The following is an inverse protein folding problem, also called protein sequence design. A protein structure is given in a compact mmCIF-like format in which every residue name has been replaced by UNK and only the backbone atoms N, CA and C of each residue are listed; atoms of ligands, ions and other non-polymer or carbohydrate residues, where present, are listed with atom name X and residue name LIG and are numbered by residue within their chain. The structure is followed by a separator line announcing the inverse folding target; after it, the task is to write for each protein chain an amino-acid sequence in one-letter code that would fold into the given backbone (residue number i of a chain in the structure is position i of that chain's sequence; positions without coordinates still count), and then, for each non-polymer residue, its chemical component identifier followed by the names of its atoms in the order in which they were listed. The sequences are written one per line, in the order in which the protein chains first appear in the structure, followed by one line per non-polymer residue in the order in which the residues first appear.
data_IF_546050501873
#
_entry.id   IF_546050501873
#
_cell.length_a   1.000
_cell.length_b   1.000
_cell.length_c   1.000
_cell.angle_alpha   90.00
_cell.angle_beta   90.00
_cell.angle_gamma   90.00
#
_symmetry.space_group_name_H-M   'P 1'
#
loop_
_entity.id
_entity.type
_entity.pdbx_description
1 polymer ?
#
# COMPACT_ATOMS: atom_id res chain seq x y z
N UNK A 1 16.56 -7.40 -7.79
CA UNK A 1 17.06 -6.39 -6.70
C UNK A 1 18.46 -7.16 -5.88
N UNK A 2 19.31 -5.88 -5.95
CA UNK A 2 20.44 -6.25 -6.01
C UNK A 2 20.86 -6.72 -4.08
N UNK A 3 21.56 -7.99 -4.12
CA UNK A 3 22.08 -7.97 -2.23
C UNK A 3 22.76 -6.62 -2.03
N UNK A 4 22.84 -6.18 -1.03
CA UNK A 4 23.26 -5.11 -0.38
C UNK A 4 24.77 -5.35 0.49
N UNK A 5 25.20 -6.48 0.28
CA UNK A 5 25.91 -7.49 1.05
C UNK A 5 27.11 -7.87 -0.14
N UNK A 6 26.70 -8.57 -1.05
CA UNK A 6 27.69 -9.23 -2.12
C UNK A 6 27.37 -8.74 -3.45
N UNK A 7 26.63 -7.38 -3.31
CA UNK A 7 26.19 -6.64 -4.89
C UNK A 7 25.36 -7.48 -5.91
N UNK A 8 25.22 -8.76 -5.63
CA UNK A 8 24.48 -9.47 -6.66
C UNK A 8 23.48 -9.44 -7.06
N UNK A 9 23.25 -9.66 -8.04
CA UNK A 9 21.61 -8.67 -8.87
C UNK A 9 20.71 -9.25 -8.58
N UNK A 10 20.57 -10.67 -8.07
CA UNK A 10 19.09 -11.28 -7.92
C UNK A 10 19.28 -11.67 -6.31
N UNK A 11 17.70 -11.95 -5.97
CA UNK A 11 17.11 -11.87 -4.52
C UNK A 11 15.96 -12.88 -4.66
N UNK A 12 16.17 -13.74 -3.65
CA UNK A 12 14.73 -14.29 -3.31
C UNK A 12 13.74 -13.73 -2.69
N UNK A 13 12.46 -13.58 -2.48
CA UNK A 13 11.11 -12.93 -1.52
C UNK A 13 11.31 -14.03 -0.80
N UNK A 14 11.18 -14.18 0.76
CA UNK A 14 10.44 -15.29 1.54
C UNK A 14 9.34 -14.63 2.21
N UNK A 15 9.14 -13.83 2.51
CA UNK A 15 8.24 -13.31 3.74
C UNK A 15 7.95 -11.65 3.01
N UNK A 16 6.68 -11.74 3.01
CA UNK A 16 6.16 -10.28 2.66
C UNK A 16 4.45 -10.34 3.26
N UNK A 17 5.03 -8.79 4.12
CA UNK A 17 4.17 -7.53 4.85
C UNK A 17 3.19 -6.40 4.22
N UNK A 18 2.81 -6.47 3.90
CA UNK A 18 1.64 -5.12 4.50
C UNK A 18 1.82 -4.17 5.54
N UNK A 19 2.40 -3.22 5.70
CA UNK A 19 2.15 -2.28 6.32
C UNK A 19 0.36 -1.70 6.92
N UNK A 20 -0.42 -1.47 7.56
CA UNK A 20 -1.39 -1.11 8.30
C UNK A 20 -2.19 -0.07 7.46
N UNK A 21 -1.04 1.17 7.19
CA UNK A 21 -2.19 1.83 6.31
C UNK A 21 -1.78 1.19 4.30
N UNK A 22 -1.79 0.07 3.87
CA UNK A 22 -1.51 -0.14 2.11
C UNK A 22 -0.47 0.41 1.75
N UNK A 23 -0.02 1.14 2.29
CA UNK A 23 0.69 2.12 1.48
C UNK A 23 2.71 1.29 1.58
N UNK A 24 2.91 0.78 1.68
CA UNK A 24 3.80 -0.20 1.85
C UNK A 24 3.84 -1.69 1.75
N UNK A 25 4.98 -2.17 1.29
CA UNK A 25 5.12 -4.18 1.28
C UNK A 25 6.26 -3.89 1.78
N UNK A 26 6.46 -3.92 2.87
CA UNK A 26 7.84 -5.32 3.46
C UNK A 26 8.15 -6.88 3.13
N UNK A 27 9.06 -6.24 2.25
CA UNK A 27 9.79 -7.75 1.73
C UNK A 27 10.66 -8.19 2.36
N UNK A 28 10.86 -9.81 3.38
CA UNK A 28 12.21 -10.13 3.46
C UNK A 28 12.86 -10.79 2.50
N UNK A 29 13.99 -10.45 1.71
CA UNK A 29 14.27 -11.10 0.90
C UNK A 29 15.73 -12.14 1.19
N UNK A 30 16.03 -12.79 0.48
CA UNK A 30 17.69 -13.88 0.49
C UNK A 30 18.03 -13.49 -0.44
N UNK A 31 19.46 -13.45 -0.32
CA UNK A 31 20.90 -13.88 -1.91
C UNK A 31 20.73 -14.93 -1.95
N UNK A 32 20.74 -15.41 -3.31
CA UNK A 32 20.83 -16.86 -3.67
C UNK A 32 22.75 -16.98 -3.11
N UNK A 33 23.52 -16.01 -3.45
CA UNK A 33 24.78 -16.24 -3.37
C UNK A 33 25.63 -16.32 -2.09
N UNK A 34 25.26 -15.32 -1.48
CA UNK A 34 25.82 -15.13 0.01
C UNK A 34 24.95 -15.71 1.18
N UNK A 35 23.99 -16.11 1.02
CA UNK A 35 22.75 -16.70 1.89
C UNK A 35 21.91 -15.71 2.83
N UNK A 36 22.87 -14.36 2.92
CA UNK A 36 22.51 -13.49 3.68
C UNK A 36 20.42 -13.28 3.25
N UNK A 37 20.16 -12.45 4.77
CA UNK A 37 18.91 -12.18 4.62
C UNK A 37 18.84 -10.59 4.96
N UNK A 38 17.95 -9.45 4.19
CA UNK A 38 17.69 -8.42 4.02
C UNK A 38 16.04 -7.93 4.00
N UNK A 39 15.65 -6.88 4.49
CA UNK A 39 14.14 -6.51 4.04
C UNK A 39 14.51 -5.08 3.18
N UNK A 40 13.44 -5.40 1.72
CA UNK A 40 13.29 -4.39 1.23
C UNK A 40 11.92 -3.41 1.56
N UNK A 41 11.62 -2.41 1.32
CA UNK A 41 10.42 -1.76 1.57
C UNK A 41 9.66 -1.04 0.00
N UNK A 42 8.76 -2.02 -0.39
CA UNK A 42 8.58 -1.39 -1.96
C UNK A 42 7.34 -0.41 -1.26
N UNK A 43 7.22 1.06 -2.15
CA UNK A 43 6.09 2.33 -1.77
C UNK A 43 5.27 1.43 -2.65
N UNK A 44 4.34 1.60 -2.72
CA UNK A 44 3.34 1.90 -3.80
C UNK A 44 2.11 3.17 -3.60
N UNK A 45 2.84 4.15 -4.39
CA UNK A 45 2.46 5.34 -4.44
C UNK A 45 1.13 5.74 -5.00
N UNK A 46 -0.15 5.12 -4.62
CA UNK A 46 -1.35 5.66 -5.39
C UNK A 46 -1.41 7.13 -5.84
N UNK A 47 -1.61 7.50 -7.25
CA UNK A 47 -1.92 8.96 -6.74
C UNK A 47 -3.41 9.19 -7.52
N UNK A 48 -4.73 9.78 -6.78
CA UNK A 48 -5.67 10.45 -7.54
C UNK A 48 -5.73 11.72 -8.21
N UNK A 49 -6.02 11.56 -9.28
CA UNK A 49 -6.35 13.20 -9.86
C UNK A 49 -7.86 13.26 -9.80
N UNK A 50 -7.88 14.45 -9.30
CA UNK A 50 -9.07 15.09 -8.67
C UNK A 50 -9.76 15.50 -9.84
N UNK A 51 -11.09 15.95 -10.10
CA UNK A 51 -11.68 16.57 -10.85
C UNK A 51 -10.88 17.94 -11.67
N UNK A 52 -10.77 18.74 -10.58
CA UNK A 52 -9.61 19.50 -10.76
C UNK A 52 -8.84 19.75 -11.62
N UNK A 53 -8.34 18.36 -11.88
CA UNK A 53 -6.77 18.23 -12.54
C UNK A 53 -5.06 17.99 -11.95
N UNK A 54 -6.03 18.28 -10.15
CA UNK A 54 -4.75 18.16 -9.50
C UNK A 54 -4.37 16.69 -9.34
N UNK A 55 -2.95 16.63 -8.81
CA UNK A 55 -2.76 15.15 -8.61
C UNK A 55 -2.75 15.02 -6.93
N UNK A 56 -2.97 14.04 -6.06
CA UNK A 56 -3.14 14.29 -4.72
C UNK A 56 -2.55 12.41 -4.54
N UNK A 57 -1.50 12.27 -3.45
CA UNK A 57 -1.24 10.80 -2.79
C UNK A 57 -2.70 10.33 -2.50
N UNK A 58 -3.04 9.43 -3.07
CA UNK A 58 -4.18 8.21 -2.39
C UNK A 58 -4.04 8.04 -0.64
N UNK A 59 -5.27 8.45 -0.04
CA UNK A 59 -5.40 8.48 0.81
C UNK A 59 -6.45 7.94 1.71
N UNK A 60 -6.13 6.58 2.50
CA UNK A 60 -7.67 6.16 2.72
C UNK A 60 -8.30 6.67 3.61
N UNK A 61 -8.01 7.21 4.66
CA UNK A 61 -8.22 8.33 5.69
C UNK A 61 -9.33 9.66 4.66
N UNK A 62 -8.92 10.15 3.85
CA UNK A 62 -9.74 10.57 2.92
C UNK A 62 -10.96 10.42 2.35
N UNK A 63 -10.51 8.94 1.81
CA UNK A 63 -12.20 7.91 1.05
C UNK A 63 -12.74 8.11 1.93
N UNK A 64 -12.44 7.56 3.54
CA UNK A 64 -13.68 7.46 4.15
C UNK A 64 -14.37 8.75 4.63
N UNK A 65 -13.57 9.74 4.86
CA UNK A 65 -14.36 10.90 5.14
C UNK A 65 -15.07 11.22 3.83
N UNK A 66 -14.49 11.42 3.14
CA UNK A 66 -15.37 11.84 2.01
C UNK A 66 -16.84 10.74 1.71
N UNK A 67 -16.54 9.75 2.04
CA UNK A 67 -18.08 8.50 1.89
C UNK A 67 -19.23 8.81 2.91
N UNK A 68 -18.03 9.12 4.36
CA UNK A 68 -18.90 9.26 5.47
C UNK A 68 -19.52 11.04 5.02
N UNK A 69 -19.28 11.83 4.70
CA UNK A 69 -19.84 13.08 4.29
C UNK A 69 -20.85 12.76 3.20
N UNK A 70 -20.72 12.10 2.40
CA UNK A 70 -21.50 11.79 1.39
C UNK A 70 -23.30 10.97 1.56
N UNK A 71 -22.94 10.39 2.31
CA UNK A 71 -23.34 9.41 3.00
C UNK A 71 -24.31 9.82 4.82
N UNK A 72 -24.10 11.23 5.18
CA UNK A 72 -24.68 12.12 6.14
C UNK A 72 -26.24 12.24 5.79
N UNK A 73 -26.49 11.53 6.53
CA UNK A 73 -28.17 11.80 6.45
C UNK A 73 -28.66 10.47 6.52
N UNK A 74 -28.13 8.96 6.02
CA UNK A 74 -28.81 7.50 5.90
C UNK A 74 -28.17 6.57 7.61
N UNK A 75 -28.94 6.16 7.68
CA UNK A 75 -28.75 5.87 9.10
C UNK A 75 -28.09 4.15 9.33
N UNK A 76 -27.45 3.35 8.30
CA UNK A 76 -27.54 2.12 8.56
C UNK A 76 -26.00 1.54 7.67
N UNK A 77 -24.88 2.41 7.89
CA UNK A 77 -23.91 2.57 6.66
C UNK A 77 -22.79 2.45 6.98
N UNK A 78 -22.13 1.82 8.44
CA UNK A 78 -20.50 2.06 9.39
C UNK A 78 -20.11 1.13 8.25
N UNK A 79 -20.38 -0.24 8.34
CA UNK A 79 -19.46 -1.05 7.98
C UNK A 79 -19.05 -1.06 6.40
N UNK A 80 -20.29 -0.92 5.87
CA UNK A 80 -19.85 -1.52 3.72
C UNK A 80 -18.76 0.04 3.48
N UNK A 81 -18.35 0.96 4.32
CA UNK A 81 -17.62 2.39 3.70
C UNK A 81 -16.20 1.64 4.00
N UNK A 82 -15.69 0.85 4.77
CA UNK A 82 -14.95 0.13 4.46
C UNK A 82 -14.00 -0.85 3.73
N UNK A 83 -15.37 -1.36 3.35
CA UNK A 83 -15.14 -2.53 2.62
C UNK A 83 -15.10 -2.01 0.61
N UNK A 84 -15.84 -0.80 0.83
CA UNK A 84 -15.99 0.60 -0.50
C UNK A 84 -14.10 0.99 -0.75
N UNK A 85 -13.46 1.18 0.73
CA UNK A 85 -12.49 1.77 0.23
C UNK A 85 -11.71 1.08 0.28
N UNK A 86 -11.96 -0.21 0.24
CA UNK A 86 -10.81 -1.70 -0.17
C UNK A 86 -10.92 -1.67 -1.36
N UNK A 87 -12.26 -1.78 -2.19
CA UNK A 87 -12.48 -1.72 -3.66
C UNK A 87 -11.83 -0.69 -4.56
N UNK A 88 -11.34 0.25 -4.14
CA UNK A 88 -10.45 1.51 -4.65
C UNK A 88 -8.85 1.13 -4.89
N UNK A 89 -8.76 0.32 -3.61
CA UNK A 89 -7.35 0.12 -3.75
C UNK A 89 -6.92 -1.24 -4.69
N UNK A 90 -7.75 -1.85 -4.84
CA UNK A 90 -7.63 -3.38 -5.98
C UNK A 90 -7.85 -2.73 -7.25
#
# INVERSE_FOLDING_TARGET
MHCPFCRHTDSRVIDSRTTDDGACIRRRRQCPQCNRRFTTLETSSLNVIKRSGASEPFSRAKVLSGVRKSCQGRPDIEDDHALLAQKVEE
#
